data_IF_086532806098
#
_entry.id   IF_086532806098
#
_cell.length_a   1.000
_cell.length_b   1.000
_cell.length_c   1.000
_cell.angle_alpha   90.00
_cell.angle_beta   90.00
_cell.angle_gamma   90.00
#
_symmetry.space_group_name_H-M   'P 1'
#
loop_
_entity.id
_entity.type
_entity.pdbx_description
1 polymer ?
#
# COMPACT_ATOMS: atom_id res chain seq x y z
N UNK A 1 16.33 -36.90 8.02
CA UNK A 1 15.80 -35.11 8.35
C UNK A 1 16.82 -34.17 8.03
N UNK A 2 15.82 -33.66 6.56
CA UNK A 2 16.66 -32.47 6.23
C UNK A 2 15.32 -31.94 6.36
N UNK A 3 16.14 -30.48 7.31
CA UNK A 3 15.81 -29.51 8.02
C UNK A 3 15.38 -28.21 6.20
N UNK A 4 14.19 -27.70 6.05
CA UNK A 4 14.10 -27.23 5.18
C UNK A 4 14.73 -25.83 5.30
N UNK A 5 15.96 -25.19 5.09
CA UNK A 5 16.09 -23.96 5.82
C UNK A 5 15.02 -22.40 5.31
N UNK A 6 14.20 -22.31 5.73
CA UNK A 6 12.94 -20.93 5.84
C UNK A 6 14.19 -20.02 5.18
N UNK A 7 13.82 -19.69 3.89
CA UNK A 7 14.92 -18.47 3.41
C UNK A 7 13.97 -17.13 3.90
N UNK A 8 14.64 -16.59 4.97
CA UNK A 8 13.50 -15.91 5.22
C UNK A 8 14.72 -14.78 4.72
N UNK A 9 13.89 -14.06 4.23
CA UNK A 9 14.00 -12.55 3.28
C UNK A 9 14.21 -11.84 5.20
N UNK A 10 15.55 -11.15 4.87
CA UNK A 10 16.54 -10.47 6.27
C UNK A 10 14.97 -9.73 6.39
N UNK A 11 14.68 -8.64 8.02
CA UNK A 11 13.88 -7.82 7.95
C UNK A 11 14.37 -6.72 7.32
N UNK A 12 13.74 -6.09 6.61
CA UNK A 12 14.11 -4.39 6.34
C UNK A 12 14.47 -3.64 7.62
N UNK A 13 15.28 -3.43 7.44
CA UNK A 13 16.09 -2.50 8.65
C UNK A 13 15.00 -2.24 9.76
N UNK A 14 14.23 -2.57 10.64
CA UNK A 14 13.50 -2.03 11.47
C UNK A 14 13.34 -0.66 11.50
N UNK A 15 12.32 0.27 10.76
CA UNK A 15 11.93 1.26 11.01
C UNK A 15 12.31 2.46 9.95
N UNK A 16 12.77 2.21 8.67
CA UNK A 16 13.00 2.73 7.45
C UNK A 16 11.85 1.85 6.13
N UNK A 17 11.89 2.76 5.46
CA UNK A 17 10.96 2.61 3.96
C UNK A 17 12.02 2.38 2.73
N UNK A 18 11.99 1.94 1.53
CA UNK A 18 13.21 1.89 0.60
C UNK A 18 13.07 3.58 -0.06
N UNK A 19 14.10 3.68 -0.41
CA UNK A 19 14.56 4.96 -0.92
C UNK A 19 13.76 5.33 -1.99
N UNK A 20 13.54 4.34 -2.89
CA UNK A 20 12.63 4.45 -4.32
C UNK A 20 11.16 5.01 -4.60
N UNK A 21 10.40 4.87 -3.23
CA UNK A 21 9.44 5.50 -3.13
C UNK A 21 9.29 7.21 -3.22
N UNK A 22 8.66 7.93 -3.88
CA UNK A 22 8.48 9.09 -3.99
C UNK A 22 8.64 9.93 -2.61
N UNK A 23 8.93 11.25 -2.61
CA UNK A 23 9.38 12.53 -2.18
C UNK A 23 7.85 12.11 -1.04
N UNK A 24 6.78 12.52 -1.67
CA UNK A 24 5.20 12.50 -1.11
C UNK A 24 4.91 11.27 -0.05
N UNK A 25 5.58 10.02 -0.28
CA UNK A 25 5.74 8.91 1.05
C UNK A 25 6.65 9.10 1.39
N UNK A 26 7.77 9.61 1.37
CA UNK A 26 8.71 9.85 2.21
C UNK A 26 8.55 10.57 3.29
N UNK A 27 7.57 11.72 3.01
CA UNK A 27 7.01 12.67 3.61
C UNK A 27 6.62 12.22 5.06
N UNK A 28 5.86 10.95 4.61
CA UNK A 28 5.13 10.05 5.52
C UNK A 28 5.85 8.78 6.10
N UNK A 29 7.03 8.67 6.07
CA UNK A 29 7.82 7.68 6.22
C UNK A 29 7.70 7.46 8.10
N UNK A 30 8.25 8.24 8.69
CA UNK A 30 8.12 7.99 10.25
C UNK A 30 6.58 7.50 10.50
N UNK A 31 5.28 7.78 10.38
CA UNK A 31 3.80 7.51 10.47
C UNK A 31 3.49 6.53 9.55
N UNK A 32 4.30 6.18 8.37
CA UNK A 32 4.26 4.76 7.71
C UNK A 32 4.49 3.40 8.53
N UNK A 33 5.91 3.44 9.20
CA UNK A 33 6.54 2.52 10.14
C UNK A 33 5.79 2.36 11.21
N UNK A 34 5.22 3.42 12.28
CA UNK A 34 4.78 3.51 13.03
C UNK A 34 3.08 3.12 13.18
N UNK A 35 2.42 3.10 11.59
CA UNK A 35 1.43 1.98 11.71
C UNK A 35 1.35 1.15 11.28
N UNK A 36 2.39 0.77 10.21
CA UNK A 36 2.98 -0.76 9.82
C UNK A 36 3.23 -1.68 11.30
N UNK A 37 4.03 -1.23 12.22
CA UNK A 37 4.27 -1.81 13.22
C UNK A 37 3.04 -2.32 14.22
N UNK A 38 2.11 -1.32 14.18
CA UNK A 38 0.89 -1.57 15.09
C UNK A 38 0.36 -3.14 14.62
N UNK A 39 0.73 -2.63 12.90
CA UNK A 39 -0.48 -4.28 12.36
C UNK A 39 0.54 -4.99 12.28
N UNK A 40 1.38 -5.06 12.89
CA UNK A 40 2.61 -6.52 12.34
C UNK A 40 2.70 -6.23 10.51
N UNK A 41 2.57 -5.34 9.62
CA UNK A 41 3.05 -5.36 8.39
C UNK A 41 4.82 -4.54 8.29
N UNK A 42 4.81 -5.23 6.94
CA UNK A 42 6.21 -4.77 6.42
C UNK A 42 5.97 -3.42 6.35
N UNK A 43 6.72 -2.36 6.88
CA UNK A 43 6.59 -0.73 6.49
C UNK A 43 6.86 -0.34 4.69
N UNK A 44 7.49 -1.36 3.94
CA UNK A 44 7.62 -1.10 2.66
C UNK A 44 5.96 -1.53 2.01
N UNK A 45 5.39 -2.42 2.58
CA UNK A 45 4.15 -3.34 2.22
C UNK A 45 2.93 -1.83 2.16
N UNK A 46 2.71 -1.13 3.49
CA UNK A 46 2.10 0.02 3.60
C UNK A 46 2.45 1.01 2.95
N UNK A 47 3.79 1.19 2.53
CA UNK A 47 4.41 2.53 1.79
C UNK A 47 3.92 2.49 0.36
N UNK A 48 4.07 1.04 -0.34
CA UNK A 48 3.63 0.43 -1.54
C UNK A 48 2.07 0.82 -2.01
N UNK A 49 1.26 0.60 -0.83
CA UNK A 49 -0.53 1.04 -0.65
C UNK A 49 -0.48 2.37 -1.05
N UNK A 50 -0.05 2.96 0.52
CA UNK A 50 -0.33 4.75 0.23
C UNK A 50 0.30 5.68 -1.54
N UNK A 51 1.26 4.70 -1.82
CA UNK A 51 2.06 5.42 -3.47
C UNK A 51 0.49 4.75 -4.38
N UNK A 52 0.34 3.81 -4.47
CA UNK A 52 -0.76 3.30 -5.44
C UNK A 52 -2.17 4.39 -5.07
N UNK A 53 -2.31 4.35 -3.81
CA UNK A 53 -3.95 4.76 -3.74
C UNK A 53 -4.08 6.22 -3.76
N UNK A 54 -3.13 7.11 -3.19
CA UNK A 54 -3.28 8.67 -2.56
C UNK A 54 -2.10 8.95 -3.30
N UNK A 55 -0.59 8.40 -3.92
CA UNK A 55 1.00 9.13 -3.40
C UNK A 55 0.54 10.26 -2.08
N UNK A 56 0.26 9.60 -1.19
CA UNK A 56 0.47 10.46 0.19
C UNK A 56 -0.29 11.97 0.44
N UNK A 57 -1.60 11.61 -0.31
CA UNK A 57 -2.86 13.17 -0.29
C UNK A 57 -3.35 12.65 1.00
N UNK A 58 -4.30 13.17 2.11
CA UNK A 58 -4.52 12.74 3.00
C UNK A 58 -6.41 13.05 2.67
N UNK A 59 -6.26 14.05 1.28
CA UNK A 59 -7.52 14.23 1.23
C UNK A 59 -8.23 13.47 -0.14
N UNK A 60 -7.17 12.84 -0.45
CA UNK A 60 -7.68 12.02 -1.91
C UNK A 60 -9.50 11.41 -1.84
N UNK A 61 -9.66 11.72 -2.42
CA UNK A 61 -11.46 11.23 -2.75
C UNK A 61 -11.66 10.34 -4.36
N UNK A 62 -11.68 8.81 -4.54
CA UNK A 62 -11.79 8.53 -5.78
C UNK A 62 -13.14 8.57 -5.71
N UNK A 63 -13.77 8.49 -7.53
CA UNK A 63 -14.94 8.41 -7.75
C UNK A 63 -16.10 7.50 -7.18
N UNK A 64 -15.06 6.45 -6.85
CA UNK A 64 -16.04 5.76 -5.62
C UNK A 64 -16.34 5.65 -4.23
N UNK A 65 -16.11 6.83 -4.06
CA UNK A 65 -16.29 7.38 -2.34
C UNK A 65 -15.08 6.61 -1.71
N UNK A 66 -14.12 6.28 -2.28
CA UNK A 66 -12.50 5.92 -1.30
C UNK A 66 -11.78 7.01 -0.49
N UNK A 67 -11.41 7.41 0.43
CA UNK A 67 -10.94 8.04 1.26
C UNK A 67 -9.52 8.27 1.43
N UNK A 68 -9.60 9.01 1.34
CA UNK A 68 -7.77 9.74 2.20
C UNK A 68 -6.62 9.03 1.85
N UNK A 69 -5.30 8.96 2.46
CA UNK A 69 -4.20 8.54 2.08
C UNK A 69 -3.95 6.65 1.74
N UNK A 70 -4.69 5.76 2.28
CA UNK A 70 -4.84 4.40 1.85
C UNK A 70 -6.51 4.22 1.35
N UNK A 71 -7.27 5.52 0.72
CA UNK A 71 -8.10 5.00 -0.08
C UNK A 71 -9.35 3.99 0.48
N UNK A 72 -9.51 4.13 1.96
CA UNK A 72 -10.11 3.49 2.20
C UNK A 72 -11.76 3.63 2.38
N UNK A 73 -12.61 2.45 2.01
CA UNK A 73 -14.17 2.72 1.64
C UNK A 73 -14.63 3.28 2.72
N UNK A 74 -15.66 4.25 2.66
CA UNK A 74 -16.57 4.59 3.68
C UNK A 74 -17.52 3.42 5.41
N UNK A 75 -17.81 2.19 4.52
CA UNK A 75 -18.11 1.56 5.68
C UNK A 75 -17.18 0.15 6.31
N UNK A 76 -15.62 0.71 6.41
CA UNK A 76 -14.31 0.17 6.89
C UNK A 76 -14.47 1.29 8.30
N UNK A 77 -15.07 2.33 7.93
CA UNK A 77 -15.20 3.09 9.37
C UNK A 77 -16.19 2.79 10.16
N UNK A 78 -16.08 3.16 11.68
CA UNK A 78 -17.28 3.65 12.59
C UNK A 78 -17.91 4.88 12.65
N UNK A 79 -19.05 4.97 13.22
CA UNK A 79 -19.56 5.75 12.82
C UNK A 79 -19.49 7.44 13.93
N UNK A 80 -18.78 8.38 12.95
CA UNK A 80 -18.43 9.61 13.71
C UNK A 80 -16.74 9.86 13.27
N UNK A 81 -16.13 8.91 12.95
CA UNK A 81 -14.83 8.75 12.54
C UNK A 81 -14.60 9.77 11.61
N UNK A 82 -13.45 10.64 11.84
CA UNK A 82 -13.46 11.92 10.36
C UNK A 82 -12.35 10.51 9.74
N UNK A 83 -12.94 10.16 8.37
CA UNK A 83 -12.23 9.37 7.80
C UNK A 83 -10.95 10.12 6.62
N UNK A 84 -10.64 11.10 6.40
CA UNK A 84 -9.41 12.04 6.06
C UNK A 84 -8.76 11.84 7.12
N UNK A 85 -8.83 12.17 8.60
CA UNK A 85 -7.74 12.05 9.68
C UNK A 85 -6.48 10.89 9.04
N UNK A 86 -5.39 11.33 9.19
CA UNK A 86 -4.26 10.39 9.04
C UNK A 86 -4.42 9.16 9.52
N UNK A 87 -4.22 9.47 10.86
CA UNK A 87 -4.01 8.42 11.82
C UNK A 87 -5.53 7.21 11.87
N UNK A 88 -6.85 7.93 11.53
CA UNK A 88 -7.85 7.51 11.55
C UNK A 88 -7.65 6.36 10.01
N UNK A 89 -7.28 7.15 9.00
CA UNK A 89 -7.36 6.57 7.57
C UNK A 89 -6.07 5.19 8.00
N UNK A 90 -5.12 5.57 8.49
CA UNK A 90 -4.45 4.48 8.40
C UNK A 90 -4.80 3.22 8.95
N UNK A 91 -5.48 3.74 10.43
CA UNK A 91 -5.62 2.50 11.10
C UNK A 91 -6.33 1.36 10.35
N UNK A 92 -7.54 2.17 10.06
CA UNK A 92 -8.43 1.17 9.34
C UNK A 92 -7.93 0.52 7.77
N UNK A 93 -6.97 1.24 7.30
CA UNK A 93 -6.41 0.56 5.70
C UNK A 93 -5.52 -0.28 6.09
N UNK A 94 -4.53 -0.32 7.46
CA UNK A 94 -3.82 -1.09 7.68
C UNK A 94 -4.43 -2.55 8.34
N UNK A 95 -5.66 -2.37 9.13
CA UNK A 95 -6.58 -3.28 9.42
C UNK A 95 -6.86 -4.30 8.56
N UNK A 96 -7.23 -3.66 7.13
CA UNK A 96 -7.78 -4.83 5.95
C UNK A 96 -6.81 -5.18 5.52
N UNK A 97 -5.36 -4.60 4.81
CA UNK A 97 -4.68 -4.81 4.39
C UNK A 97 -4.08 -6.04 5.27
N UNK A 98 -3.81 -5.92 6.53
CA UNK A 98 -3.21 -7.00 8.00
C UNK A 98 -4.15 -8.25 7.74
N UNK A 99 -5.73 -8.19 7.67
CA UNK A 99 -6.71 -9.01 7.23
C UNK A 99 -6.40 -9.82 6.05
N UNK A 100 -6.34 -9.62 5.09
CA UNK A 100 -5.57 -9.88 3.84
C UNK A 100 -4.38 -10.69 4.22
N UNK A 101 -3.32 -10.12 4.70
CA UNK A 101 -2.25 -11.14 5.00
C UNK A 101 -2.42 -12.57 5.84
N UNK A 102 -3.65 -12.34 6.75
CA UNK A 102 -3.93 -13.25 7.89
C UNK A 102 -4.62 -14.66 6.56
N UNK A 103 -5.65 -13.80 5.82
CA UNK A 103 -6.62 -14.70 5.15
C UNK A 103 -6.07 -15.46 4.02
N UNK A 104 -4.72 -15.14 3.32
CA UNK A 104 -4.03 -15.76 2.69
C UNK A 104 -3.08 -16.54 3.37
N UNK A 105 -2.55 -16.34 4.17
CA UNK A 105 -1.33 -17.04 4.95
C UNK A 105 0.00 -16.61 4.54
N UNK A 106 -0.20 -14.93 4.46
CA UNK A 106 1.06 -13.90 4.34
C UNK A 106 1.17 -13.72 2.62
N UNK A 107 0.71 -14.00 2.25
CA UNK A 107 1.01 -14.05 0.43
C UNK A 107 0.50 -12.73 0.49
N UNK A 108 1.94 -11.46 -0.03
CA UNK A 108 1.55 -10.16 0.08
C UNK A 108 0.64 -9.81 -1.49
N UNK A 109 1.09 -10.56 -2.94
CA UNK A 109 0.23 -10.56 -3.66
C UNK A 109 -1.13 -10.61 -3.64
N UNK A 110 -2.01 -11.71 -3.10
CA UNK A 110 -2.85 -11.59 -3.04
C UNK A 110 -3.30 -10.81 -1.93
N UNK A 111 -2.47 -10.20 -0.73
CA UNK A 111 -3.25 -9.42 -0.01
C UNK A 111 -3.49 -7.96 -0.71
N UNK A 112 -2.49 -7.73 -1.43
CA UNK A 112 -2.78 -6.27 -2.35
C UNK A 112 -3.84 -6.80 -3.31
N UNK A 113 -3.49 -7.41 -4.21
CA UNK A 113 -5.26 -7.75 -5.46
C UNK A 113 -6.42 -7.86 -3.96
N UNK A 114 -6.25 -7.88 -2.93
CA UNK A 114 -7.56 -8.22 -1.84
C UNK A 114 -7.71 -6.49 -1.13
N UNK A 115 -6.73 -6.23 -1.29
CA UNK A 115 -7.04 -4.48 -0.45
C UNK A 115 -8.03 -3.50 -2.15
N UNK A 116 -7.41 -4.01 -3.18
CA UNK A 116 -8.01 -3.12 -4.51
C UNK A 116 -9.65 -3.79 -4.77
N UNK A 117 -9.47 -4.98 -4.66
CA UNK A 117 -10.54 -5.89 -5.29
C UNK A 117 -11.44 -6.84 -4.60
N UNK A 118 -11.07 -6.25 -2.93
CA UNK A 118 -12.01 -7.42 -2.24
C UNK A 118 -11.11 -8.89 -1.72
N UNK A 119 -11.34 -8.98 -0.60
CA UNK A 119 -10.40 -10.26 -0.46
C UNK A 119 -11.03 -11.64 -1.17
N UNK A 120 -12.81 -11.61 -1.06
CA UNK A 120 -13.28 -12.74 -1.92
C UNK A 120 -13.12 -12.58 -3.12
N UNK A 121 -12.98 -11.64 -3.89
CA UNK A 121 -12.16 -11.35 -5.42
C UNK A 121 -11.24 -12.12 -5.81
N UNK A 122 -9.92 -11.35 -4.69
CA UNK A 122 -8.47 -12.26 -4.94
C UNK A 122 -8.79 -13.76 -4.53
N UNK A 123 -9.15 -13.96 -3.50
CA UNK A 123 -9.58 -15.80 -3.75
C UNK A 123 -9.82 -16.70 -4.74
N UNK A 124 -10.50 -15.81 -6.06
CA UNK A 124 -11.17 -16.17 -7.03
C UNK A 124 -9.65 -16.64 -7.92
N UNK A 125 -8.99 -16.24 -8.00
CA UNK A 125 -7.61 -16.33 -8.51
C UNK A 125 -7.28 -15.23 -10.30
N UNK A 126 -6.49 -15.04 -10.59
CA UNK A 126 -6.00 -13.67 -11.43
C UNK A 126 -7.11 -13.66 -12.51
N UNK A 127 -7.47 -15.38 -13.01
CA UNK A 127 -8.72 -15.01 -14.21
C UNK A 127 -9.89 -14.66 -14.15
N UNK A 128 -10.56 -14.80 -12.65
CA UNK A 128 -11.83 -14.09 -12.77
C UNK A 128 -11.74 -12.62 -11.87
N UNK A 129 -10.41 -11.57 -11.69
CA UNK A 129 -10.07 -10.72 -11.42
C UNK A 129 -10.40 -9.90 -12.29
N UNK A 130 -11.09 -8.11 -11.68
CA UNK A 130 -11.34 -7.24 -12.71
C UNK A 130 -10.21 -6.80 -13.42
N UNK A 131 -9.79 -6.49 -14.39
CA UNK A 131 -8.76 -5.71 -15.08
C UNK A 131 -8.28 -4.77 -14.32
N UNK A 132 -9.12 -3.86 -13.35
CA UNK A 132 -8.33 -3.23 -12.52
C UNK A 132 -7.30 -3.81 -11.08
N UNK A 133 -8.02 -4.61 -10.85
CA UNK A 133 -7.21 -5.86 -9.87
C UNK A 133 -5.95 -6.22 -10.37
N UNK A 134 -6.43 -7.05 -11.35
CA UNK A 134 -4.85 -7.16 -11.96
C UNK A 134 -3.94 -6.10 -12.46
N UNK A 135 -4.35 -4.79 -12.83
CA UNK A 135 -3.50 -3.98 -12.81
C UNK A 135 -3.21 -3.50 -11.32
N UNK A 136 -3.47 -3.57 -9.91
CA UNK A 136 -3.15 -2.93 -8.88
C UNK A 136 -1.96 -4.03 -8.31
N UNK A 137 -2.42 -5.48 -8.89
CA UNK A 137 -1.68 -6.71 -8.34
C UNK A 137 -0.09 -6.56 -8.88
N UNK A 138 -0.19 -5.60 -10.53
CA UNK A 138 1.24 -5.70 -11.18
C UNK A 138 2.30 -4.56 -10.55
N UNK A 139 1.22 -3.45 -10.32
CA UNK A 139 1.53 -2.55 -9.87
C UNK A 139 2.43 -2.91 -8.94
N UNK A 140 1.32 -3.19 -7.41
CA UNK A 140 1.91 -3.35 -6.23
C UNK A 140 3.11 -4.33 -5.85
N UNK A 141 3.15 -5.57 -6.54
CA UNK A 141 3.87 -6.51 -6.24
C UNK A 141 5.12 -6.03 -6.92
N UNK A 142 5.24 -5.83 -8.09
CA UNK A 142 6.44 -5.17 -8.90
C UNK A 142 7.43 -4.09 -7.96
N UNK A 143 6.85 -3.11 -7.74
CA UNK A 143 7.03 -1.71 -6.23
C UNK A 143 7.58 -2.48 -5.20
N UNK A 144 6.52 -3.40 -4.14
CA UNK A 144 7.01 -4.01 -3.40
C UNK A 144 7.76 -4.55 -3.29
N UNK A 145 8.01 -5.76 -4.15
CA UNK A 145 9.43 -6.57 -4.66
C UNK A 145 10.75 -5.84 -4.51
N UNK A 146 10.85 -4.59 -5.31
CA UNK A 146 12.06 -3.30 -5.60
C UNK A 146 12.48 -3.17 -3.73
N UNK A 147 11.15 -3.11 -3.39
CA UNK A 147 11.38 -2.08 -2.08
C UNK A 147 11.90 -3.06 -1.08
N UNK A 148 10.91 -4.35 -1.13
CA UNK A 148 11.60 -5.16 -0.12
C UNK A 148 13.16 -5.69 -0.42
N UNK A 149 13.71 -5.11 -0.95
CA UNK A 149 15.73 -4.95 -1.17
C UNK A 149 16.50 -3.96 -1.46
N UNK A 150 15.69 -3.01 -0.33
CA UNK A 150 16.22 -1.80 -0.02
C UNK A 150 16.42 -0.62 -1.11
N UNK A 151 16.36 -1.13 -2.54
CA UNK A 151 16.40 -0.63 -3.86
C UNK A 151 15.91 0.96 -3.86
N UNK A 152 16.85 1.68 -4.56
CA UNK A 152 16.61 2.98 -5.03
C UNK A 152 15.97 3.54 -5.83
N UNK A 153 15.72 2.42 -7.00
CA UNK A 153 14.93 2.56 -8.10
C UNK A 153 14.05 1.54 -8.26
N UNK A 154 12.88 1.56 -8.66
CA UNK A 154 12.17 1.08 -9.23
C UNK A 154 10.99 0.98 -10.53
N UNK A 155 11.80 0.25 -11.81
CA UNK A 155 11.32 0.28 -13.07
C UNK A 155 9.42 0.20 -12.78
N UNK A 156 9.09 -0.66 -12.21
CA UNK A 156 7.41 -1.10 -11.95
C UNK A 156 7.26 0.52 -11.53
N UNK A 157 7.47 0.97 -10.74
CA UNK A 157 7.54 2.86 -9.86
C UNK A 157 7.26 3.89 -11.04
N UNK A 158 8.45 3.75 -12.42
CA UNK A 158 8.51 4.17 -12.91
C UNK A 158 7.50 4.19 -13.89
N UNK A 159 6.79 3.13 -14.15
CA UNK A 159 6.03 2.92 -15.24
C UNK A 159 4.21 3.03 -14.55
N UNK A 160 4.07 3.03 -13.38
CA UNK A 160 2.98 3.70 -12.57
C UNK A 160 3.02 5.41 -12.75
N UNK A 161 4.37 5.17 -12.20
CA UNK A 161 4.15 6.95 -12.55
C UNK A 161 3.78 7.63 -13.95
N UNK A 162 4.29 6.83 -14.81
CA UNK A 162 4.05 7.34 -16.42
C UNK A 162 2.17 6.87 -16.55
N UNK A 163 2.20 6.57 -16.26
CA UNK A 163 0.97 5.40 -16.20
C UNK A 163 -0.41 6.74 -15.87
N UNK A 164 0.05 7.75 -15.11
CA UNK A 164 -1.22 8.93 -14.29
C UNK A 164 -0.58 8.88 -13.01
N UNK A 165 0.45 8.40 -12.40
CA UNK A 165 0.61 8.34 -11.06
C UNK A 165 1.32 9.50 -10.75
N UNK A 166 2.44 10.16 -11.76
CA UNK A 166 3.09 11.34 -11.85
C UNK A 166 1.91 12.64 -11.11
N UNK A 167 0.51 12.10 -12.01
CA UNK A 167 -0.28 13.42 -11.65
C UNK A 167 -0.89 13.26 -10.53
N UNK A 168 -0.96 12.26 -9.78
CA UNK A 168 -1.50 12.03 -8.12
C UNK A 168 -0.39 12.49 -7.24
N UNK A 169 0.96 12.34 -8.09
CA UNK A 169 2.27 12.99 -6.43
C UNK A 169 2.30 13.96 -7.44
N UNK A 170 1.71 14.95 -7.90
CA UNK A 170 1.69 16.12 -7.70
C UNK A 170 0.79 16.94 -7.55
N UNK A 171 -0.59 16.21 -7.26
CA UNK A 171 -1.81 16.98 -6.31
C UNK A 171 -1.38 16.80 -4.84
N UNK A 172 -0.97 15.50 -4.59
CA UNK A 172 -0.78 15.48 -3.07
C UNK A 172 0.72 16.68 -3.15
N UNK A 173 1.64 16.33 -3.58
CA UNK A 173 2.51 17.06 -3.54
C UNK A 173 2.42 18.87 -3.06
N UNK A 174 1.13 19.38 -3.68
CA UNK A 174 0.51 20.71 -3.85
C UNK A 174 -0.52 20.11 -2.33
N UNK A 175 -0.95 19.78 -2.24
CA UNK A 175 -1.70 19.54 -0.74
C UNK A 175 -0.61 19.62 0.46
N UNK A 176 0.26 18.64 0.41
CA UNK A 176 1.46 18.73 1.52
C UNK A 176 2.05 20.30 1.42
N UNK A 177 2.01 21.05 0.55
CA UNK A 177 3.32 21.90 1.19
C UNK A 177 4.62 21.32 0.29
N UNK A 178 4.79 20.78 -0.54
CA UNK A 178 6.10 19.94 -0.68
C UNK A 178 6.46 20.49 -2.06
N UNK A 179 7.60 21.03 -2.65
CA UNK A 179 8.20 21.85 -3.49
C UNK A 179 9.10 20.75 -4.23
#
# INVERSE_FOLDING_TARGET
QEQFAQDGVPPAAAGVIAPLFTREIQHWAPQIVAWAAEFGLDPNMAATVMQIESCGDPNAVSSAGAQGLFQVMPFHFASGENMQDPETNARRGMAYLAQGMQLTGGDTGLSFAGYNGGHGTAAKGWGAWPSETQRYYTWATGIYKDAATGAGTSETLNQWLAAGGASLCQQAAARLGIQ
#
